data_IF_345454976305
#
_entry.id   IF_345454976305
#
_cell.length_a   1.000
_cell.length_b   1.000
_cell.length_c   1.000
_cell.angle_alpha   90.00
_cell.angle_beta   90.00
_cell.angle_gamma   90.00
#
_symmetry.space_group_name_H-M   'P 1'
#
loop_
_entity.id
_entity.type
_entity.pdbx_description
1 polymer ?
#
# COMPACT_ATOMS: atom_id res chain seq x y z
N UNK A 1 0.73 4.27 15.76
CA UNK A 1 -0.26 3.21 14.79
C UNK A 1 0.59 2.28 14.06
N UNK A 2 -0.15 1.27 13.64
CA UNK A 2 0.35 0.20 13.05
C UNK A 2 0.12 0.55 11.34
N UNK A 3 1.10 0.43 10.34
CA UNK A 3 0.92 1.21 9.17
C UNK A 3 1.25 0.17 8.49
N UNK A 4 0.65 -0.79 7.62
CA UNK A 4 1.13 -1.46 6.57
C UNK A 4 0.99 -0.33 4.77
N UNK A 5 2.48 -0.97 4.28
CA UNK A 5 2.68 -0.39 2.46
C UNK A 5 2.11 -1.23 1.50
N UNK A 6 1.45 -0.90 0.95
CA UNK A 6 0.93 -1.38 -0.18
C UNK A 6 2.25 -0.72 -1.48
N UNK A 7 2.79 -1.57 -1.76
CA UNK A 7 3.76 -1.33 -3.06
C UNK A 7 4.13 -2.55 -3.85
N UNK A 8 4.92 -2.40 -5.17
CA UNK A 8 5.19 -2.78 -5.97
C UNK A 8 6.56 -3.47 -5.56
N UNK A 9 6.89 -4.86 -5.32
CA UNK A 9 8.06 -5.85 -5.00
C UNK A 9 9.07 -6.14 -6.04
N UNK A 10 8.30 -6.26 -7.29
CA UNK A 10 8.98 -7.12 -8.19
C UNK A 10 9.17 -6.18 -9.48
N UNK A 11 10.00 -6.34 -10.23
CA UNK A 11 9.94 -5.45 -11.61
C UNK A 11 9.87 -4.04 -11.36
N UNK A 12 10.02 -3.75 -10.02
CA UNK A 12 11.08 -2.06 -9.95
C UNK A 12 11.94 -1.42 -9.80
N UNK A 13 12.53 -0.30 -10.53
CA UNK A 13 13.81 0.28 -10.33
C UNK A 13 14.38 0.61 -9.15
N UNK A 14 15.68 0.61 -8.48
CA UNK A 14 16.47 1.03 -7.56
C UNK A 14 15.38 2.64 -7.18
N UNK A 15 15.15 3.13 -7.71
CA UNK A 15 14.93 5.13 -7.65
C UNK A 15 13.05 4.62 -6.56
N UNK A 16 12.51 4.04 -7.00
CA UNK A 16 11.39 3.57 -6.60
C UNK A 16 11.44 3.03 -5.57
N UNK A 17 12.28 2.21 -4.98
CA UNK A 17 12.25 1.38 -4.09
C UNK A 17 13.07 2.19 -2.41
N UNK A 18 13.94 3.02 -3.58
CA UNK A 18 14.48 4.61 -2.19
C UNK A 18 13.61 5.61 -1.78
N UNK A 19 12.50 5.31 -2.51
CA UNK A 19 11.51 6.16 -2.17
C UNK A 19 10.44 5.88 -1.35
N UNK A 20 10.17 4.51 -1.64
CA UNK A 20 9.18 3.57 -0.66
C UNK A 20 9.86 3.53 0.77
N UNK A 21 11.66 3.39 0.78
CA UNK A 21 11.79 2.60 2.09
C UNK A 21 12.25 4.38 2.79
N UNK A 22 12.37 5.43 2.39
CA UNK A 22 12.53 6.55 2.24
C UNK A 22 11.13 6.64 3.34
N UNK A 23 9.92 6.61 2.61
CA UNK A 23 8.51 7.19 3.43
C UNK A 23 8.44 6.13 4.74
N UNK A 24 8.96 4.82 4.25
CA UNK A 24 8.77 4.19 5.38
C UNK A 24 9.48 4.46 6.79
N UNK A 25 10.70 4.94 6.36
CA UNK A 25 11.53 5.60 7.45
C UNK A 25 11.04 6.91 8.29
N UNK A 26 10.39 7.59 7.11
CA UNK A 26 9.67 8.84 7.36
C UNK A 26 8.76 8.16 8.54
N UNK A 27 7.49 7.63 8.62
CA UNK A 27 6.72 7.41 9.16
C UNK A 27 7.23 6.48 10.62
N UNK A 28 7.80 5.36 10.70
CA UNK A 28 8.85 5.24 11.53
C UNK A 28 9.94 6.15 12.47
N UNK A 29 10.29 6.55 11.83
CA UNK A 29 10.74 8.26 12.90
C UNK A 29 9.22 9.28 13.41
N UNK A 30 8.13 9.30 12.78
CA UNK A 30 7.52 10.11 13.36
C UNK A 30 6.39 9.07 14.51
N UNK A 31 7.13 7.86 14.78
CA UNK A 31 6.67 6.85 15.83
C UNK A 31 5.36 5.94 15.73
N UNK A 32 5.05 5.64 13.97
CA UNK A 32 4.65 4.22 13.76
C UNK A 32 5.04 2.78 13.24
N UNK A 33 4.38 2.26 13.62
CA UNK A 33 5.12 0.82 13.11
C UNK A 33 4.68 0.55 11.75
N UNK A 34 5.93 0.22 10.54
CA UNK A 34 5.55 -0.02 10.04
C UNK A 34 5.84 -1.45 9.02
N UNK A 35 4.87 -1.39 8.49
CA UNK A 35 5.06 -3.42 7.62
C UNK A 35 5.30 -2.90 6.33
N UNK A 36 6.38 -3.16 5.51
CA UNK A 36 7.07 -3.33 4.29
C UNK A 36 7.32 -3.96 3.57
N UNK A 37 6.19 -4.71 3.11
CA UNK A 37 6.19 -6.05 2.36
C UNK A 37 8.08 -6.43 1.63
N UNK A 38 8.40 -5.78 1.00
CA UNK A 38 9.70 -5.79 0.34
C UNK A 38 10.63 -5.88 1.06
N UNK A 39 10.26 -5.64 2.44
CA UNK A 39 11.54 -5.76 3.41
C UNK A 39 11.28 -6.93 4.64
N UNK A 40 9.61 -6.82 5.11
CA UNK A 40 9.35 -7.73 6.24
C UNK A 40 8.33 -9.07 6.01
N UNK A 41 8.05 -8.94 4.60
CA UNK A 41 7.10 -10.41 4.38
C UNK A 41 8.51 -10.99 3.31
N UNK A 42 8.56 -12.44 4.02
CA UNK A 42 9.56 -13.20 3.17
C UNK A 42 8.91 -13.77 1.18
N UNK A 43 9.79 -12.96 0.60
CA UNK A 43 9.33 -12.81 -1.02
C UNK A 43 9.43 -14.63 -1.76
N UNK A 44 10.45 -15.07 -0.94
CA UNK A 44 10.84 -16.71 -1.49
C UNK A 44 9.22 -17.42 -1.43
N UNK A 45 8.67 -17.47 -0.40
CA UNK A 45 7.84 -18.21 -0.16
C UNK A 45 6.46 -18.24 -1.07
N UNK A 46 5.85 -19.43 -1.13
CA UNK A 46 4.56 -19.40 -2.39
C UNK A 46 3.67 -18.29 -2.29
N UNK A 47 3.12 -17.89 -3.29
CA UNK A 47 2.51 -16.88 -3.65
C UNK A 47 1.06 -16.82 -2.35
N UNK A 48 0.06 -18.16 -1.99
CA UNK A 48 -0.76 -17.77 -1.34
C UNK A 48 -0.31 -17.59 0.28
N UNK A 49 1.26 -18.31 0.53
CA UNK A 49 1.60 -17.91 1.80
C UNK A 49 1.99 -16.60 2.07
N UNK A 50 2.71 -15.85 0.80
CA UNK A 50 2.86 -14.41 0.98
C UNK A 50 1.47 -13.60 1.37
N UNK A 51 -0.06 -13.72 0.54
CA UNK A 51 -1.41 -13.41 0.36
C UNK A 51 -1.49 -13.06 1.78
N UNK A 52 -1.52 -14.47 2.45
CA UNK A 52 -2.46 -14.94 3.84
C UNK A 52 -1.43 -14.13 5.20
N UNK A 53 0.30 -13.61 4.71
CA UNK A 53 1.03 -13.17 5.52
C UNK A 53 0.66 -11.84 5.18
N UNK A 54 0.46 -10.93 4.14
CA UNK A 54 0.04 -9.76 3.58
C UNK A 54 -1.54 -9.69 4.34
N UNK A 55 -2.49 -9.83 4.43
CA UNK A 55 -4.06 -10.56 4.66
C UNK A 55 -3.83 -10.01 5.94
N UNK A 56 -2.73 -10.79 7.12
CA UNK A 56 -3.16 -10.78 8.33
C UNK A 56 -2.46 -9.55 9.17
N UNK A 57 -0.94 -9.00 8.14
CA UNK A 57 -0.48 -7.81 8.37
C UNK A 57 -0.99 -6.42 8.13
N UNK A 58 -1.95 -6.64 7.42
CA UNK A 58 -3.17 -5.61 6.64
C UNK A 58 -4.45 -5.65 7.67
N UNK A 59 -5.23 -6.58 7.89
CA UNK A 59 -6.13 -6.67 9.43
C UNK A 59 -5.28 -6.07 10.42
N UNK A 60 -4.22 -6.11 10.79
CA UNK A 60 -3.72 -5.80 12.01
C UNK A 60 -3.04 -3.75 12.08
N UNK A 61 -3.38 -3.63 11.27
CA UNK A 61 -2.68 -2.39 10.49
C UNK A 61 -3.59 -1.07 11.17
N UNK A 62 -3.51 -0.10 11.50
CA UNK A 62 -4.64 0.54 11.90
C UNK A 62 -4.86 1.56 10.39
N UNK A 63 -4.14 1.44 9.45
CA UNK A 63 -4.18 2.44 7.96
C UNK A 63 -3.07 1.33 7.36
N UNK A 64 -3.87 1.77 5.57
CA UNK A 64 -2.79 1.42 5.08
C UNK A 64 -2.45 2.52 3.80
N UNK A 65 -1.01 2.62 3.59
CA UNK A 65 -0.61 3.85 2.50
C UNK A 65 -0.40 2.98 1.31
N UNK A 66 -0.30 3.21 0.22
CA UNK A 66 -0.58 3.12 -1.04
C UNK A 66 0.35 3.31 -1.88
N UNK A 67 1.14 2.91 -2.41
CA UNK A 67 1.99 3.38 -3.98
C UNK A 67 1.37 2.77 -4.80
N UNK A 68 0.48 2.84 -5.59
CA UNK A 68 -0.06 2.14 -6.64
C UNK A 68 0.85 2.48 -7.76
N UNK A 69 0.51 1.43 -8.17
CA UNK A 69 1.10 0.77 -9.65
C UNK A 69 -0.07 -0.19 -10.16
N UNK A 70 -0.94 -0.06 -10.72
CA UNK A 70 -1.77 -0.49 -12.22
C UNK A 70 -1.36 -1.82 -12.37
N UNK A 71 -0.20 -1.88 -12.91
CA UNK A 71 0.64 -3.25 -13.65
C UNK A 71 0.81 -4.01 -12.38
N UNK A 72 0.54 -3.85 -11.22
CA UNK A 72 1.11 -4.84 -10.25
C UNK A 72 0.12 -5.78 -9.62
N UNK A 73 0.33 -6.98 -9.75
CA UNK A 73 -1.28 -7.57 -9.59
C UNK A 73 -0.84 -7.72 -7.99
N UNK A 74 -0.01 -7.48 -7.51
CA UNK A 74 -0.03 -7.82 -5.77
C UNK A 74 -0.34 -6.58 -5.15
N UNK A 75 -0.46 -5.55 -5.27
CA UNK A 75 -0.54 -3.86 -5.38
C UNK A 75 -2.11 -4.24 -5.19
N UNK A 76 -2.54 -4.63 -6.73
CA UNK A 76 -3.83 -4.84 -6.85
C UNK A 76 -4.72 -5.72 -5.92
N UNK A 77 -4.15 -6.88 -5.74
CA UNK A 77 -4.54 -8.13 -4.46
C UNK A 77 -4.96 -7.01 -3.40
N UNK A 78 -3.60 -6.76 -2.83
CA UNK A 78 -3.38 -6.24 -1.76
C UNK A 78 -4.82 -4.83 -1.27
N UNK A 79 -4.74 -4.07 -2.44
CA UNK A 79 -5.34 -3.51 -2.32
C UNK A 79 -7.10 -3.87 -2.38
N UNK A 80 -7.64 -4.79 -2.85
CA UNK A 80 -8.67 -6.05 -2.63
C UNK A 80 -9.04 -6.39 -1.48
N UNK A 81 -7.91 -6.07 -0.88
CA UNK A 81 -7.93 -6.91 0.97
C UNK A 81 -8.19 -6.12 1.60
N UNK A 82 -7.52 -4.90 1.19
CA UNK A 82 -7.81 -4.04 2.39
C UNK A 82 -8.91 -3.05 2.21
N UNK A 83 -9.93 -2.63 1.08
CA UNK A 83 -10.79 -2.42 0.66
C UNK A 83 -11.74 -3.59 1.49
N UNK A 84 -11.74 -4.71 1.22
CA UNK A 84 -12.94 -5.37 1.93
C UNK A 84 -12.72 -5.66 3.53
N UNK A 85 -11.57 -5.07 3.98
CA UNK A 85 -11.48 -4.80 5.72
C UNK A 85 -11.92 -3.73 5.77
N UNK A 86 -12.09 -2.71 5.39
CA UNK A 86 -12.91 -1.80 5.39
C UNK A 86 -11.88 -0.84 6.26
N UNK A 87 -10.30 -0.85 5.85
CA UNK A 87 -9.37 -0.42 5.63
C UNK A 87 -9.34 1.54 5.65
N UNK A 88 -8.92 2.26 6.50
CA UNK A 88 -8.42 3.46 6.55
C UNK A 88 -7.43 3.32 5.22
N UNK A 89 -7.28 4.62 4.02
CA UNK A 89 -6.05 4.56 3.20
C UNK A 89 -5.52 5.43 3.06
N UNK A 90 -4.35 5.96 2.83
CA UNK A 90 -4.14 6.91 2.35
C UNK A 90 -2.82 6.44 1.07
N UNK A 91 -2.94 7.52 0.06
CA UNK A 91 -2.44 7.34 -1.33
C UNK A 91 -1.51 8.42 -1.28
N UNK A 92 -0.36 7.54 -1.42
CA UNK A 92 0.69 8.58 -1.30
C UNK A 92 1.60 8.70 -2.21
N UNK A 93 1.39 8.07 -3.57
CA UNK A 93 1.73 7.41 -5.22
C UNK A 93 0.32 7.10 -5.41
N UNK A 94 -0.23 7.51 -6.71
CA UNK A 94 -1.37 7.43 -7.39
C UNK A 94 -0.74 7.59 -9.36
N UNK A 95 -1.47 6.50 -9.95
CA UNK A 95 -1.52 6.74 -11.27
C UNK A 95 -2.49 7.94 -11.91
N UNK A 96 -1.90 8.94 -12.74
CA UNK A 96 -2.63 9.57 -13.76
C UNK A 96 -4.01 9.09 -14.50
N UNK A 97 -4.94 9.42 -14.32
CA UNK A 97 -6.22 8.95 -14.53
C UNK A 97 -7.20 10.03 -15.31
N UNK A 98 -8.25 9.68 -16.22
CA UNK A 98 -8.86 10.98 -17.10
C UNK A 98 -9.81 10.53 -16.38
N UNK A 99 -10.98 10.98 -17.69
CA UNK A 99 -12.78 11.07 -17.33
C UNK A 99 -13.21 9.31 -17.25
N UNK A 100 -14.10 9.16 -16.65
CA UNK A 100 -14.58 7.53 -16.49
C UNK A 100 -14.31 7.06 -14.95
N UNK A 101 -14.52 6.00 -15.00
CA UNK A 101 -14.13 4.61 -13.63
C UNK A 101 -12.90 4.26 -14.00
N UNK A 102 -11.57 4.37 -13.16
CA UNK A 102 -10.97 3.52 -13.05
C UNK A 102 -10.45 3.69 -11.43
N UNK A 103 -9.28 2.71 -11.79
CA UNK A 103 -8.57 2.26 -9.95
C UNK A 103 -7.88 3.35 -9.12
N UNK A 104 -7.77 3.96 -9.94
CA UNK A 104 -6.75 5.35 -9.53
C UNK A 104 -7.74 6.28 -9.12
N UNK A 105 -8.75 6.07 -9.59
CA UNK A 105 -9.57 7.26 -9.13
C UNK A 105 -10.16 6.86 -8.37
N UNK A 106 -10.76 5.15 -7.86
CA UNK A 106 -11.21 5.15 -6.63
C UNK A 106 -10.75 5.07 -5.52
N UNK A 107 -9.34 5.50 -5.76
CA UNK A 107 -7.97 5.18 -4.51
C UNK A 107 -8.34 6.56 -4.08
N UNK A 108 -8.62 8.06 -4.92
CA UNK A 108 -8.25 8.94 -4.28
C UNK A 108 -10.19 9.14 -3.44
N UNK A 109 -10.99 8.69 -3.90
CA UNK A 109 -12.06 8.94 -3.83
C UNK A 109 -12.36 7.96 -2.28
N UNK A 110 -12.20 6.65 -2.01
CA UNK A 110 -11.51 6.13 -1.14
C UNK A 110 -11.12 6.66 0.33
N UNK A 111 -10.08 7.29 -0.10
CA UNK A 111 -9.48 7.91 0.92
C UNK A 111 -10.28 9.20 1.17
N UNK A 112 -10.92 9.97 0.66
CA UNK A 112 -11.55 10.81 0.92
C UNK A 112 -12.90 10.48 1.58
N UNK A 113 -13.33 9.48 1.22
CA UNK A 113 -14.68 8.75 1.71
C UNK A 113 -14.44 8.44 3.25
N UNK A 114 -12.48 8.19 3.97
CA UNK A 114 -12.13 8.31 4.79
C UNK A 114 -12.05 9.32 5.69
N UNK A 115 -12.62 10.39 5.12
CA UNK A 115 -12.05 11.87 5.65
C UNK A 115 -10.41 12.28 5.59
N UNK A 116 -9.77 11.56 4.64
CA UNK A 116 -8.25 11.58 4.44
C UNK A 116 -8.16 12.80 3.27
N UNK A 117 -7.29 13.33 3.73
CA UNK A 117 -6.36 14.28 2.88
C UNK A 117 -4.94 14.05 2.01
N UNK A 118 -4.69 14.51 0.93
CA UNK A 118 -3.27 13.51 0.59
C UNK A 118 -2.04 14.06 1.40
N UNK A 119 -1.14 13.48 1.80
CA UNK A 119 0.08 13.22 2.66
C UNK A 119 0.80 14.15 1.52
N UNK A 120 1.34 15.55 1.88
CA UNK A 120 1.62 16.28 1.23
C UNK A 120 3.13 15.84 1.19
#
# INVERSE_FOLDING_TARGET
MRIFIICSVRNVDAPYFDTVNAYARKLEIQGHRVHLPARDTNQNKPGITICRQNLENIRRADEVHIFYNGRSQGTHFDMGMAFSLGKPIVVVKNEPYGEGKSFPRMLDEWMVANGGTHSI
#
